data_IF_209614253682
#
_entry.id   IF_209614253682
#
_cell.length_a   1.000
_cell.length_b   1.000
_cell.length_c   1.000
_cell.angle_alpha   90.00
_cell.angle_beta   90.00
_cell.angle_gamma   90.00
#
_symmetry.space_group_name_H-M   'P 1'
#
loop_
_entity.id
_entity.type
_entity.pdbx_description
1 polymer ?
#
# COMPACT_ATOMS: atom_id res chain seq x y z
N UNK A 1 -9.47 15.21 -12.94
CA UNK A 1 -8.67 13.90 -13.37
C UNK A 1 -9.14 12.80 -13.58
N UNK A 2 -8.25 12.02 -14.76
CA UNK A 2 -8.66 11.28 -15.26
C UNK A 2 -8.61 10.52 -14.77
N UNK A 3 -9.50 8.71 -14.83
CA UNK A 3 -9.33 7.80 -14.26
C UNK A 3 -8.99 6.41 -15.62
N UNK A 4 -7.73 5.56 -14.70
CA UNK A 4 -7.45 4.67 -15.22
C UNK A 4 -9.09 3.62 -15.69
N UNK A 5 -8.64 2.81 -17.26
CA UNK A 5 -9.48 1.71 -17.32
C UNK A 5 -9.13 0.56 -16.18
N UNK A 6 -10.34 -0.64 -16.17
CA UNK A 6 -9.85 -1.52 -15.22
C UNK A 6 -8.67 -2.36 -16.17
N UNK A 7 -8.38 -2.26 -17.44
CA UNK A 7 -7.54 -3.53 -18.05
C UNK A 7 -6.16 -2.40 -17.79
N UNK A 8 -5.50 -1.00 -17.78
CA UNK A 8 -4.41 -0.13 -17.64
C UNK A 8 -4.46 -0.38 -15.93
N UNK A 9 -5.24 -0.38 -15.29
CA UNK A 9 -5.49 -1.02 -13.55
C UNK A 9 -4.74 -1.81 -13.21
N UNK A 10 -5.06 -3.08 -14.30
CA UNK A 10 -4.29 -4.60 -13.53
C UNK A 10 -2.95 -3.97 -14.42
N UNK A 11 -2.63 -3.72 -15.66
CA UNK A 11 -1.28 -3.53 -16.23
C UNK A 11 -0.53 -2.72 -15.24
N UNK A 12 -0.99 -1.83 -14.16
CA UNK A 12 -0.33 -0.24 -13.85
C UNK A 12 -0.29 -1.50 -11.98
N UNK A 13 -0.58 -2.55 -11.97
CA UNK A 13 -0.75 -3.31 -10.62
C UNK A 13 0.26 -3.76 -10.54
N UNK A 14 0.90 -4.74 -11.75
CA UNK A 14 1.63 -5.71 -12.70
C UNK A 14 3.16 -4.71 -12.79
N UNK A 15 3.12 -3.67 -12.68
CA UNK A 15 4.21 -3.17 -12.91
C UNK A 15 4.26 -2.06 -14.04
N UNK A 16 3.71 -2.12 -15.00
CA UNK A 16 3.70 -1.31 -16.36
C UNK A 16 3.02 0.04 -16.03
N UNK A 17 3.97 0.82 -16.42
CA UNK A 17 3.75 2.01 -16.65
C UNK A 17 2.43 2.85 -17.41
N UNK A 18 1.72 3.76 -17.00
CA UNK A 18 0.80 3.77 -17.51
C UNK A 18 0.94 5.28 -18.84
N UNK A 19 0.28 5.53 -19.29
CA UNK A 19 0.40 6.75 -20.31
C UNK A 19 0.61 8.39 -19.99
N UNK A 20 0.97 8.81 -19.96
CA UNK A 20 1.14 10.57 -19.30
C UNK A 20 -0.08 11.03 -19.23
N UNK A 21 -1.09 11.31 -19.94
CA UNK A 21 -2.41 11.92 -19.41
C UNK A 21 -2.78 11.08 -17.97
N UNK A 22 -2.55 9.81 -17.49
CA UNK A 22 -2.59 9.32 -16.10
C UNK A 22 -1.91 9.18 -15.07
N UNK A 23 -1.10 10.92 -15.32
CA UNK A 23 0.39 11.08 -14.50
C UNK A 23 -0.40 11.56 -13.13
N UNK A 24 -1.52 12.57 -13.31
CA UNK A 24 -1.95 13.07 -12.34
C UNK A 24 -2.54 12.12 -11.62
N UNK A 25 -3.33 10.98 -11.69
CA UNK A 25 -3.46 10.13 -11.07
C UNK A 25 -2.50 9.12 -9.87
N UNK A 26 -1.97 8.76 -10.90
CA UNK A 26 -0.77 8.30 -10.44
C UNK A 26 0.19 8.88 -9.27
N UNK A 27 0.13 10.18 -9.42
CA UNK A 27 0.67 10.88 -8.68
C UNK A 27 -0.14 11.01 -7.04
N UNK A 28 -1.50 10.93 -7.06
CA UNK A 28 -2.41 10.63 -5.95
C UNK A 28 -3.00 9.59 -5.70
N UNK A 29 -2.27 8.79 -6.23
CA UNK A 29 -2.44 6.88 -5.94
C UNK A 29 -1.32 6.92 -5.16
N UNK A 30 0.42 7.06 -5.28
CA UNK A 30 1.39 7.30 -4.98
C UNK A 30 2.25 7.86 -3.87
N UNK A 31 0.97 9.01 -3.81
CA UNK A 31 1.31 10.38 -2.62
C UNK A 31 0.19 10.90 -2.03
N UNK A 32 -0.87 10.43 -2.50
CA UNK A 32 -2.29 10.93 -1.91
C UNK A 32 -2.52 10.47 -0.37
N UNK A 33 -3.66 10.85 0.64
CA UNK A 33 -3.74 10.27 1.27
C UNK A 33 -4.11 8.67 2.03
N UNK A 34 -3.41 7.98 2.38
CA UNK A 34 -3.98 6.44 2.42
C UNK A 34 -3.45 5.76 1.79
N UNK A 35 -2.36 6.40 0.42
CA UNK A 35 -1.83 5.36 -0.45
C UNK A 35 -1.02 4.70 -0.04
N UNK A 36 -0.49 4.42 1.03
CA UNK A 36 0.29 3.33 2.25
C UNK A 36 -1.14 1.83 2.72
N UNK A 37 -1.86 2.49 3.03
CA UNK A 37 -3.49 2.00 2.89
C UNK A 37 -4.20 1.15 1.92
N UNK A 38 -3.89 1.61 0.76
CA UNK A 38 -4.22 1.33 -0.07
C UNK A 38 -3.14 0.00 -0.68
N UNK A 39 -1.77 0.45 -1.02
CA UNK A 39 -1.30 -0.15 -1.15
C UNK A 39 -1.10 -1.53 -0.14
N UNK A 40 -1.08 -1.38 0.48
CA UNK A 40 -1.20 -2.31 2.42
C UNK A 40 -2.54 -3.55 1.80
N UNK A 41 -3.76 -2.98 0.95
CA UNK A 41 -4.79 -4.25 0.70
C UNK A 41 -4.64 -4.24 -0.38
N UNK A 42 -3.82 -3.87 -1.58
CA UNK A 42 -3.52 -4.17 -2.78
C UNK A 42 -2.49 -5.66 -2.57
N UNK A 43 -1.72 -5.75 -1.67
CA UNK A 43 -0.81 -6.75 -1.73
C UNK A 43 -1.64 -7.47 -0.97
N UNK A 44 -2.11 -7.27 0.54
CA UNK A 44 -3.03 -8.39 1.22
C UNK A 44 -4.11 -8.90 0.69
N UNK A 45 -4.87 -8.21 -0.08
CA UNK A 45 -6.28 -9.44 -0.72
C UNK A 45 -5.89 -10.02 -2.01
N UNK A 46 -5.03 -10.30 -2.52
CA UNK A 46 -4.61 -11.45 -3.11
C UNK A 46 -3.67 -12.32 -2.63
N UNK A 47 -3.35 -12.04 -1.42
CA UNK A 47 -2.56 -12.99 -0.10
C UNK A 47 -3.75 -13.91 0.58
N UNK A 48 -4.65 -12.81 0.72
CA UNK A 48 -5.76 -13.54 1.43
C UNK A 48 -5.68 -15.29 1.72
N UNK A 49 -6.32 -15.48 0.28
CA UNK A 49 -6.39 -17.06 -0.23
C UNK A 49 -5.55 -17.79 0.08
N UNK A 50 -4.48 -17.54 0.02
CA UNK A 50 -3.13 -18.16 1.00
C UNK A 50 -3.13 -18.17 2.09
N UNK A 51 -2.97 -17.13 2.72
CA UNK A 51 -3.46 -17.78 3.95
C UNK A 51 -4.84 -18.75 5.27
N UNK A 52 -5.80 -18.49 3.89
CA UNK A 52 -7.09 -19.00 4.46
C UNK A 52 -6.72 -20.81 3.82
N UNK A 53 -5.95 -20.65 3.44
CA UNK A 53 -5.37 -22.94 3.35
C UNK A 53 -4.74 -23.42 4.62
N UNK A 54 -4.24 -22.19 5.52
CA UNK A 54 -3.92 -22.66 6.94
C UNK A 54 -4.85 -23.54 7.75
N UNK A 55 -6.44 -22.71 7.31
CA UNK A 55 -7.44 -23.15 7.87
C UNK A 55 -8.07 -25.33 7.16
N UNK A 56 -7.62 -25.37 5.91
CA UNK A 56 -7.62 -26.30 5.49
C UNK A 56 -7.31 -27.65 6.56
N UNK A 57 -6.19 -27.64 6.91
CA UNK A 57 -5.20 -28.68 7.65
C UNK A 57 -5.94 -28.56 8.70
N UNK A 58 -6.19 -29.95 9.42
CA UNK A 58 -6.71 -30.74 10.26
C UNK A 58 -5.51 -30.45 11.46
N UNK A 59 -6.45 -29.43 12.21
CA UNK A 59 -5.47 -29.17 13.72
C UNK A 59 -6.46 -28.47 14.91
N UNK A 60 -6.18 -27.58 16.02
CA UNK A 60 -7.12 -27.08 17.04
C UNK A 60 -6.31 -25.34 16.35
N UNK A 61 -7.73 -24.81 16.50
CA UNK A 61 -8.23 -22.59 16.02
C UNK A 61 -6.97 -22.70 16.55
N UNK A 62 -6.37 -22.65 17.76
CA UNK A 62 -5.12 -21.67 18.55
C UNK A 62 -3.69 -21.84 17.97
N UNK A 63 -3.11 -23.15 17.57
CA UNK A 63 -2.38 -23.00 16.33
C UNK A 63 -2.45 -22.61 15.29
N UNK A 64 -3.95 -22.79 14.53
CA UNK A 64 -4.09 -22.28 13.42
C UNK A 64 -3.81 -20.58 13.03
N UNK A 65 -4.29 -19.70 14.72
CA UNK A 65 -4.19 -19.02 14.98
C UNK A 65 -2.30 -18.02 14.50
N UNK A 66 -1.73 -19.13 15.92
CA UNK A 66 -0.29 -18.57 15.81
C UNK A 66 0.11 -18.61 14.64
N UNK A 67 0.28 -19.84 13.96
CA UNK A 67 0.55 -20.12 12.09
C UNK A 67 0.67 -18.56 11.64
N UNK A 68 -0.88 -18.30 11.50
CA UNK A 68 -1.38 -17.32 10.61
C UNK A 68 -0.65 -16.14 11.11
N UNK A 69 -0.15 -15.76 12.50
CA UNK A 69 0.31 -14.00 13.05
C UNK A 69 1.42 -14.73 12.50
N UNK A 70 2.36 -15.39 12.61
CA UNK A 70 3.91 -15.63 12.66
C UNK A 70 4.28 -15.74 10.90
N UNK A 71 3.09 -15.92 10.20
CA UNK A 71 2.79 -15.62 8.81
C UNK A 71 2.57 -14.10 8.83
N UNK A 72 1.83 -13.56 9.38
CA UNK A 72 0.94 -12.63 8.55
C UNK A 72 1.72 -11.28 9.04
N UNK A 73 2.30 -11.48 10.43
CA UNK A 73 3.73 -10.32 11.22
C UNK A 73 4.38 -9.78 10.06
N UNK A 74 5.74 -11.00 9.92
CA UNK A 74 6.85 -10.10 9.16
C UNK A 74 6.17 -10.30 7.20
N UNK A 75 5.26 -10.77 6.99
CA UNK A 75 4.39 -10.37 5.42
C UNK A 75 4.15 -8.69 5.23
N UNK A 76 3.51 -8.12 6.79
CA UNK A 76 3.23 -6.54 7.05
C UNK A 76 4.25 -6.23 6.64
N UNK A 77 5.34 -7.02 7.84
CA UNK A 77 6.94 -5.72 8.14
C UNK A 77 7.15 -5.39 6.94
N UNK A 78 7.52 -6.59 6.27
CA UNK A 78 8.05 -6.30 4.50
C UNK A 78 7.74 -5.82 3.49
N UNK A 79 6.38 -6.02 3.82
CA UNK A 79 5.52 -5.10 3.10
C UNK A 79 5.62 -3.83 3.45
N UNK A 80 5.43 -2.72 4.33
CA UNK A 80 5.27 -1.90 4.93
C UNK A 80 6.74 -1.10 4.27
N UNK A 81 7.77 -2.15 5.15
CA UNK A 81 9.18 -1.82 4.44
C UNK A 81 9.44 -1.43 2.60
N UNK A 82 8.86 -2.57 2.29
CA UNK A 82 9.36 -2.45 0.37
C UNK A 82 8.22 -1.00 0.17
N UNK A 83 6.81 -0.57 0.92
CA UNK A 83 6.44 0.16 0.32
C UNK A 83 6.96 1.60 -0.56
N UNK A 84 7.87 1.94 0.81
CA UNK A 84 8.68 3.42 0.40
C UNK A 84 9.28 3.19 -1.23
N UNK A 85 10.16 2.08 -0.81
CA UNK A 85 11.27 1.99 -1.80
C UNK A 85 11.02 1.26 -3.41
N UNK A 86 9.57 0.59 -3.26
CA UNK A 86 8.71 0.48 -4.36
C UNK A 86 7.95 1.77 -5.06
N UNK A 87 7.07 2.39 -4.15
CA UNK A 87 6.50 4.19 -4.68
C UNK A 87 7.87 5.17 -5.12
N UNK A 88 8.90 5.20 -4.51
CA UNK A 88 9.89 5.97 -5.07
C UNK A 88 10.50 5.13 -6.61
N UNK A 89 10.86 4.47 -6.83
CA UNK A 89 10.95 3.88 -7.67
C UNK A 89 10.06 3.81 -8.91
N UNK A 90 8.52 4.04 -8.83
CA UNK A 90 7.41 3.99 -9.40
C UNK A 90 7.34 5.36 -9.76
N UNK A 91 7.73 6.20 -8.75
CA UNK A 91 7.69 7.87 -9.38
C UNK A 91 8.80 8.16 -10.27
N UNK A 92 10.06 7.90 -9.87
CA UNK A 92 11.05 7.86 -10.89
C UNK A 92 10.43 7.44 -12.23
N UNK A 93 10.12 5.99 -12.41
CA UNK A 93 9.41 5.47 -13.48
C UNK A 93 8.89 6.39 -14.37
N UNK A 94 8.09 7.02 -13.74
CA UNK A 94 6.63 8.35 -14.04
C UNK A 94 7.44 9.21 -14.94
N UNK A 95 8.78 9.49 -13.91
CA UNK A 95 9.03 11.51 -14.70
C UNK A 95 8.69 12.02 -13.23
N UNK A 96 8.35 11.38 -12.29
CA UNK A 96 7.57 12.19 -11.12
C UNK A 96 8.95 12.48 -10.28
N UNK A 97 9.20 13.42 -9.45
CA UNK A 97 10.15 13.30 -8.20
C UNK A 97 9.86 12.86 -6.97
N UNK A 98 10.68 11.51 -6.92
CA UNK A 98 11.14 10.57 -5.78
C UNK A 98 10.65 11.52 -4.59
N UNK A 99 11.40 12.74 -4.04
CA UNK A 99 11.04 13.77 -2.73
C UNK A 99 9.67 13.77 -2.58
N UNK A 100 8.67 13.86 -3.54
CA UNK A 100 7.46 13.70 -3.31
C UNK A 100 6.61 13.20 -2.17
N UNK A 101 7.71 11.89 -2.21
CA UNK A 101 6.87 10.88 -0.71
C UNK A 101 7.42 11.37 0.34
N UNK A 102 8.54 12.42 0.42
CA UNK A 102 8.87 12.68 1.45
C UNK A 102 8.06 14.01 2.22
N UNK A 103 8.07 14.69 1.74
CA UNK A 103 6.74 16.09 1.12
C UNK A 103 5.65 15.50 1.92
N UNK A 104 5.22 14.22 1.54
CA UNK A 104 3.62 13.79 1.93
C UNK A 104 3.83 13.23 2.96
N UNK A 105 5.31 12.00 3.70
CA UNK A 105 5.12 11.82 5.35
C UNK A 105 5.12 13.40 6.52
N UNK A 106 6.02 14.89 6.08
CA UNK A 106 5.72 15.47 6.59
C UNK A 106 4.02 15.86 7.02
N UNK A 107 3.41 16.48 5.78
CA UNK A 107 2.34 16.73 5.92
C UNK A 107 1.42 15.33 7.11
N UNK A 108 1.66 14.22 6.78
CA UNK A 108 0.88 13.29 7.35
C UNK A 108 1.28 13.79 9.41
N UNK A 109 2.44 13.91 9.17
CA UNK A 109 2.81 13.35 10.56
C UNK A 109 2.36 15.27 11.06
N UNK A 110 2.27 16.19 10.60
CA UNK A 110 2.09 17.12 11.31
C UNK A 110 0.43 17.27 11.36
N UNK A 111 -0.28 16.63 10.67
CA UNK A 111 -1.73 16.18 10.65
C UNK A 111 -1.86 15.38 12.13
N UNK A 112 -1.48 14.54 12.39
CA UNK A 112 -1.44 13.41 13.41
C UNK A 112 -1.12 14.21 14.39
N UNK A 113 -0.36 15.15 14.61
CA UNK A 113 0.16 16.02 15.72
C UNK A 113 -0.53 17.07 16.00
N UNK A 114 -1.69 17.69 14.84
CA UNK A 114 -2.03 18.32 15.56
C UNK A 114 -3.77 17.69 15.89
N UNK A 115 -4.03 16.83 15.28
CA UNK A 115 -5.21 15.99 16.24
C UNK A 115 -4.67 15.21 17.57
N UNK A 116 -3.61 14.96 18.16
CA UNK A 116 -3.26 14.96 19.05
C UNK A 116 -3.58 15.66 20.41
N UNK A 117 -3.40 17.17 19.70
CA UNK A 117 -2.97 18.21 20.23
C UNK A 117 -4.27 18.73 20.40
N UNK A 118 -5.33 19.02 19.31
CA UNK A 118 -6.72 19.80 19.06
C UNK A 118 -8.08 18.56 19.12
N UNK A 119 -7.92 17.16 19.16
CA UNK A 119 -9.48 16.17 18.81
C UNK A 119 -9.53 16.06 19.92
N UNK A 120 -9.30 16.81 21.39
CA UNK A 120 -10.39 16.76 22.69
C UNK A 120 -11.55 17.77 22.55
N UNK A 121 -12.02 18.21 22.02
CA UNK A 121 -13.48 18.88 21.64
C UNK A 121 -14.74 17.79 21.38
#
# INVERSE_FOLDING_TARGET
>A
MKKPTPSQFVRYAIGQTLPEDLTEWVRDDLVGPGAERRWLLRFFIPTLPWFAFVFLFPGPIGIKIAMLAMMVVPFVVFTVALSYVWRRFRLAAHGLDPHLLDASKFKERDRLAYQARFGHM
#
